data_IF_229627133918
#
_entry.id   IF_229627133918
#
_cell.length_a   1.000
_cell.length_b   1.000
_cell.length_c   1.000
_cell.angle_alpha   90.00
_cell.angle_beta   90.00
_cell.angle_gamma   90.00
#
_symmetry.space_group_name_H-M   'P 1'
#
loop_
_entity.id
_entity.type
_entity.pdbx_description
1 polymer ?
#
# COMPACT_ATOMS: atom_id res chain seq x y z
N UNK A 1 -52.69 23.49 -5.66
CA UNK A 1 -52.98 25.12 -4.85
C UNK A 1 -51.84 25.67 -4.25
N UNK A 2 -51.20 26.47 -5.33
CA UNK A 2 -51.18 27.94 -4.82
C UNK A 2 -50.22 28.60 -3.90
N UNK A 3 -49.41 29.43 -4.30
CA UNK A 3 -49.09 30.77 -4.74
C UNK A 3 -47.92 31.15 -4.85
N UNK A 4 -47.59 31.76 -5.97
CA UNK A 4 -46.49 32.57 -6.33
C UNK A 4 -46.54 34.08 -5.49
N UNK A 5 -45.37 34.55 -5.51
CA UNK A 5 -45.44 36.09 -4.57
C UNK A 5 -43.70 36.54 -5.20
N UNK A 6 -43.63 36.86 -6.52
CA UNK A 6 -42.51 38.25 -6.29
C UNK A 6 -43.16 39.47 -6.77
N UNK A 7 -42.63 40.61 -6.04
CA UNK A 7 -41.79 41.67 -6.67
C UNK A 7 -40.99 42.11 -6.68
N UNK A 8 -39.75 42.57 -7.16
CA UNK A 8 -39.56 43.77 -7.58
C UNK A 8 -39.19 45.10 -6.80
N UNK A 9 -38.30 45.97 -7.09
CA UNK A 9 -37.24 46.63 -6.80
C UNK A 9 -36.26 47.59 -7.16
N UNK A 10 -36.48 48.40 -8.19
CA UNK A 10 -35.08 49.33 -8.85
C UNK A 10 -35.31 50.18 -7.58
N UNK A 11 -33.90 50.71 -7.65
CA UNK A 11 -33.15 51.87 -8.14
C UNK A 11 -31.51 52.44 -8.06
N UNK A 12 -31.82 52.88 -9.69
CA UNK A 12 -30.31 53.32 -9.24
C UNK A 12 -29.78 54.35 -8.67
N UNK A 13 -28.77 54.94 -8.32
CA UNK A 13 -28.28 56.27 -8.07
C UNK A 13 -26.80 55.99 -8.59
N UNK A 14 -26.52 56.57 -9.61
CA UNK A 14 -24.88 57.54 -10.10
C UNK A 14 -24.17 58.61 -9.08
N UNK A 15 -23.35 58.28 -8.88
CA UNK A 15 -22.63 59.58 -8.19
C UNK A 15 -21.32 59.63 -8.66
N UNK A 16 -20.14 60.39 -9.50
CA UNK A 16 -19.40 60.34 -10.13
C UNK A 16 -18.81 61.44 -9.19
N UNK A 17 -17.44 60.84 -8.95
CA UNK A 17 -16.45 61.86 -8.57
C UNK A 17 -15.03 61.44 -8.70
N UNK A 18 -14.20 61.70 -9.28
CA UNK A 18 -12.81 62.01 -9.87
C UNK A 18 -12.13 62.37 -8.70
N UNK A 19 -10.73 62.22 -8.11
CA UNK A 19 -9.91 62.73 -7.86
C UNK A 19 -8.62 62.12 -7.55
N UNK A 20 -7.33 61.53 -8.15
CA UNK A 20 -6.14 62.22 -7.90
C UNK A 20 -5.54 60.85 -6.43
N UNK A 21 -4.72 60.50 -7.51
CA UNK A 21 -3.40 60.02 -6.74
C UNK A 21 -2.76 59.94 -5.79
N UNK A 22 -2.27 58.97 -5.38
CA UNK A 22 -0.80 58.78 -4.45
C UNK A 22 -0.57 56.97 -4.86
N UNK A 23 0.82 56.74 -5.63
CA UNK A 23 1.26 55.82 -5.01
C UNK A 23 2.38 55.78 -3.75
N UNK A 24 2.21 54.47 -3.07
CA UNK A 24 2.97 54.23 -2.18
C UNK A 24 3.05 52.67 -2.28
N UNK A 25 4.10 52.42 -3.31
CA UNK A 25 4.95 50.77 -3.09
C UNK A 25 5.10 50.53 -1.62
N UNK A 26 4.27 49.90 -0.95
CA UNK A 26 4.57 48.93 -0.23
C UNK A 26 4.66 47.73 -0.41
N UNK A 27 6.05 47.19 -0.73
CA UNK A 27 6.56 45.82 -0.64
C UNK A 27 6.20 45.19 0.63
N UNK A 28 5.56 44.48 0.66
CA UNK A 28 5.29 43.61 1.59
C UNK A 28 5.97 42.25 0.96
N UNK A 29 7.30 42.15 1.42
CA UNK A 29 7.51 40.60 2.02
C UNK A 29 6.68 39.65 2.82
N UNK A 30 5.44 39.37 2.16
CA UNK A 30 4.95 38.13 2.66
C UNK A 30 5.96 36.95 2.61
N UNK A 31 6.00 36.78 3.91
CA UNK A 31 6.55 35.61 4.39
C UNK A 31 6.00 34.36 3.83
N UNK A 32 6.56 33.55 2.71
CA UNK A 32 6.10 31.98 2.80
C UNK A 32 6.15 31.35 4.00
N UNK A 33 5.41 31.57 3.99
CA UNK A 33 4.74 30.58 5.24
C UNK A 33 5.16 29.08 4.32
N UNK A 34 5.98 28.34 4.12
CA UNK A 34 6.82 27.44 3.80
C UNK A 34 6.09 26.13 4.61
N UNK A 35 4.94 26.06 4.72
CA UNK A 35 3.89 24.97 5.21
C UNK A 35 4.18 24.14 4.54
N UNK A 36 5.50 23.25 4.72
CA UNK A 36 5.66 22.18 4.02
C UNK A 36 5.14 20.96 4.48
N UNK A 37 4.09 20.67 4.14
CA UNK A 37 2.92 19.60 4.01
C UNK A 37 3.53 18.75 3.28
N UNK A 38 4.43 17.95 3.85
CA UNK A 38 5.22 16.87 2.96
C UNK A 38 3.80 16.24 2.06
N UNK A 39 3.91 16.66 1.39
CA UNK A 39 2.67 16.08 0.19
C UNK A 39 3.27 14.27 0.61
N UNK A 40 2.26 13.44 1.04
CA UNK A 40 2.49 11.97 1.00
C UNK A 40 2.44 11.65 0.00
N UNK A 41 3.23 11.70 -0.55
CA UNK A 41 3.50 11.00 -2.07
C UNK A 41 3.36 9.09 -1.92
N UNK A 42 2.01 9.16 -2.96
CA UNK A 42 1.21 7.84 -2.89
C UNK A 42 2.25 6.29 -2.95
N UNK A 43 2.43 5.56 -1.83
CA UNK A 43 2.93 4.26 -2.30
C UNK A 43 2.94 4.06 -3.52
N UNK A 44 4.18 3.20 -4.27
CA UNK A 44 4.48 2.74 -5.49
C UNK A 44 5.10 1.14 -5.16
N UNK A 45 4.15 0.41 -5.20
CA UNK A 45 4.40 -0.78 -4.51
C UNK A 45 4.99 -1.70 -6.11
N UNK A 46 5.75 -2.85 -5.36
CA UNK A 46 6.25 -3.89 -6.74
C UNK A 46 6.56 -4.80 -6.43
N UNK A 47 6.10 -6.41 -6.38
CA UNK A 47 6.25 -7.57 -5.95
C UNK A 47 7.41 -8.21 -6.74
N UNK A 48 8.21 -8.80 -6.16
CA UNK A 48 9.05 -9.67 -6.94
C UNK A 48 9.63 -10.81 -5.85
N UNK A 49 10.08 -11.41 -7.11
CA UNK A 49 11.26 -12.95 -6.48
C UNK A 49 10.10 -13.68 -5.19
N UNK A 50 9.07 -13.71 -5.98
CA UNK A 50 7.92 -14.52 -5.29
C UNK A 50 8.01 -15.98 -5.61
N UNK A 51 8.01 -17.41 -4.38
CA UNK A 51 8.51 -18.30 -4.40
C UNK A 51 7.64 -19.26 -3.32
N UNK A 52 7.34 -20.22 -3.35
CA UNK A 52 6.60 -21.31 -2.38
C UNK A 52 7.64 -22.77 -2.43
N UNK A 53 8.30 -22.97 -1.56
CA UNK A 53 9.26 -24.47 -1.90
C UNK A 53 7.79 -25.49 -1.75
N UNK A 54 8.36 -26.60 -2.66
CA UNK A 54 6.68 -27.45 -2.63
C UNK A 54 6.92 -27.97 -0.92
N UNK A 55 5.79 -28.35 -0.34
CA UNK A 55 5.28 -28.76 0.45
C UNK A 55 5.90 -30.18 0.93
N UNK A 56 6.37 -30.73 1.60
CA UNK A 56 7.46 -32.07 2.03
C UNK A 56 5.85 -33.13 2.07
N UNK A 57 5.43 -32.31 3.17
CA UNK A 57 4.15 -32.97 3.70
C UNK A 57 3.29 -32.42 4.64
N UNK A 58 1.84 -32.34 4.56
CA UNK A 58 0.80 -32.77 5.56
C UNK A 58 -0.17 -31.12 4.73
N UNK A 59 -0.82 -30.52 5.42
CA UNK A 59 -1.51 -29.10 4.67
C UNK A 59 -1.16 -27.65 5.09
N UNK A 60 0.08 -27.84 5.08
CA UNK A 60 0.83 -26.34 5.28
C UNK A 60 2.04 -26.14 4.33
N UNK A 61 1.96 -24.75 4.36
CA UNK A 61 2.98 -24.05 3.19
C UNK A 61 3.42 -23.27 3.39
N UNK A 62 4.76 -22.34 3.08
CA UNK A 62 5.26 -21.43 3.06
C UNK A 62 5.67 -20.70 2.00
N UNK A 63 5.04 -19.28 2.20
CA UNK A 63 5.25 -18.50 0.58
C UNK A 63 6.56 -17.31 1.40
N UNK A 64 7.39 -16.67 0.54
CA UNK A 64 8.19 -15.96 0.39
C UNK A 64 8.07 -15.03 -1.01
N UNK A 65 8.46 -13.46 -0.62
CA UNK A 65 8.53 -12.72 -1.95
C UNK A 65 9.27 -11.58 -1.09
N UNK A 66 9.20 -10.51 -2.22
CA UNK A 66 10.09 -9.17 -1.99
C UNK A 66 8.86 -7.80 -1.97
N UNK A 67 8.45 -6.85 -1.29
CA UNK A 67 7.83 -6.09 -1.86
C UNK A 67 8.52 -4.94 -1.68
N UNK A 68 9.11 -4.06 -2.98
CA UNK A 68 9.78 -2.73 -2.83
C UNK A 68 8.49 -1.38 -3.03
N UNK A 69 9.38 -0.23 -2.62
CA UNK A 69 8.15 0.61 -2.53
C UNK A 69 9.16 1.68 -2.87
N UNK A 70 8.39 2.64 -3.46
CA UNK A 70 9.09 3.80 -4.42
C UNK A 70 8.46 4.89 -4.21
N UNK A 71 7.60 4.72 -3.46
CA UNK A 71 6.29 5.86 -3.00
C UNK A 71 6.69 6.55 -1.60
N UNK A 72 5.71 6.80 -1.16
CA UNK A 72 5.52 7.04 0.64
C UNK A 72 5.45 5.67 0.70
N UNK A 73 5.07 5.88 2.83
CA UNK A 73 5.19 4.40 3.03
C UNK A 73 3.61 3.76 3.20
N UNK A 74 3.72 2.73 3.35
CA UNK A 74 2.57 2.02 3.48
C UNK A 74 2.69 0.47 4.23
N UNK A 75 1.45 -0.37 4.43
CA UNK A 75 1.27 -1.41 5.72
C UNK A 75 0.79 -2.37 5.03
N UNK A 76 1.62 -3.83 5.12
CA UNK A 76 0.49 -5.04 4.47
C UNK A 76 -0.45 -5.08 5.69
N UNK A 77 -1.29 -5.68 5.94
CA UNK A 77 -2.35 -5.67 6.97
C UNK A 77 -3.03 -7.24 6.58
N UNK A 78 -3.03 -7.75 5.71
CA UNK A 78 -3.44 -9.43 5.54
C UNK A 78 -3.25 -9.62 4.25
N UNK A 79 -3.65 -11.07 3.99
CA UNK A 79 -3.14 -11.74 3.23
C UNK A 79 -4.80 -12.94 2.78
N UNK A 80 -4.64 -13.13 1.55
CA UNK A 80 -6.00 -14.15 1.10
C UNK A 80 -5.16 -14.54 0.02
N UNK A 81 -5.75 -16.17 -0.04
CA UNK A 81 -5.74 -16.88 -1.20
C UNK A 81 -6.68 -18.20 -0.88
N UNK A 82 -7.57 -18.70 -2.34
CA UNK A 82 -8.24 -19.87 -2.55
C UNK A 82 -7.72 -20.94 -2.20
N UNK A 83 -6.29 -21.02 -2.44
CA UNK A 83 -5.67 -22.43 -2.22
C UNK A 83 -5.18 -23.11 -0.11
N UNK A 84 -5.50 -22.06 0.31
CA UNK A 84 -5.95 -22.49 1.51
C UNK A 84 -6.74 -22.08 2.86
N UNK A 85 -7.37 -22.26 3.54
CA UNK A 85 -8.54 -22.08 4.03
C UNK A 85 -8.00 -20.89 5.11
N UNK A 86 -6.88 -20.78 5.69
CA UNK A 86 -6.02 -19.47 6.77
C UNK A 86 -4.59 -18.78 5.87
N UNK A 87 -4.51 -17.69 5.79
CA UNK A 87 -3.34 -17.47 5.40
C UNK A 87 -2.44 -16.29 6.27
N UNK A 88 -1.60 -16.62 7.08
CA UNK A 88 -1.18 -15.45 7.39
C UNK A 88 -0.14 -15.17 7.60
N UNK A 89 0.61 -13.89 8.71
CA UNK A 89 1.51 -13.28 8.53
C UNK A 89 3.06 -13.34 9.44
N UNK A 90 4.06 -14.22 9.35
CA UNK A 90 4.96 -14.99 10.45
C UNK A 90 6.10 -14.10 10.37
N UNK A 91 6.69 -13.88 11.40
CA UNK A 91 8.36 -13.15 11.90
C UNK A 91 8.63 -14.55 12.29
N UNK A 92 10.25 -14.98 12.06
CA UNK A 92 11.06 -15.37 12.86
C UNK A 92 11.78 -14.42 13.72
N UNK A 93 11.66 -14.85 14.72
CA UNK A 93 12.65 -13.79 16.23
C UNK A 93 13.21 -15.24 17.12
N UNK A 94 14.70 -14.99 16.84
CA UNK A 94 15.09 -15.62 18.13
C UNK A 94 14.67 -17.54 17.70
N UNK A 95 14.46 -17.87 16.61
CA UNK A 95 14.24 -19.23 16.63
C UNK A 95 12.85 -19.56 16.38
N UNK A 96 11.98 -18.29 16.95
CA UNK A 96 10.27 -18.97 17.19
C UNK A 96 9.61 -18.72 16.06
N UNK A 97 8.71 -19.19 15.85
CA UNK A 97 7.80 -18.39 14.46
C UNK A 97 6.46 -17.47 15.60
N UNK A 98 6.73 -16.13 15.34
CA UNK A 98 5.59 -15.37 15.70
C UNK A 98 5.09 -14.81 14.84
N UNK A 99 3.21 -14.75 14.99
CA UNK A 99 2.43 -13.90 13.87
C UNK A 99 2.55 -12.71 14.28
N UNK A 100 2.02 -12.09 12.75
CA UNK A 100 2.14 -10.64 13.13
C UNK A 100 0.58 -10.15 12.19
N UNK A 101 0.15 -9.58 12.64
CA UNK A 101 -1.01 -8.23 12.33
C UNK A 101 -0.62 -7.61 10.69
N UNK A 102 0.38 -6.93 11.14
CA UNK A 102 0.89 -6.66 9.53
C UNK A 102 2.25 -6.03 9.91
N UNK A 103 2.70 -5.80 8.65
CA UNK A 103 4.11 -5.00 8.31
C UNK A 103 3.97 -4.15 7.70
N UNK A 104 5.08 -3.23 8.43
CA UNK A 104 5.10 -1.77 7.35
C UNK A 104 6.22 -1.77 6.44
N UNK A 105 5.33 -1.20 4.96
CA UNK A 105 6.47 -0.88 4.14
C UNK A 105 6.97 0.33 4.17
N UNK A 106 7.85 0.23 4.02
CA UNK A 106 9.24 1.99 4.23
C UNK A 106 8.66 2.37 3.19
N UNK A 107 8.64 4.08 3.36
CA UNK A 107 9.23 5.02 2.08
C UNK A 107 10.12 4.52 1.15
N UNK A 108 10.11 5.01 -0.21
CA UNK A 108 11.54 4.37 -0.47
C UNK A 108 12.20 3.02 -0.22
N UNK A 109 11.41 1.90 0.25
CA UNK A 109 12.38 1.04 0.85
C UNK A 109 11.93 -0.32 0.62
N UNK A 110 12.10 -1.08 1.28
CA UNK A 110 11.29 -2.90 1.06
C UNK A 110 10.81 -3.03 2.11
N UNK A 111 9.83 -4.37 2.14
CA UNK A 111 9.73 -5.16 3.00
C UNK A 111 9.88 -6.95 2.28
N UNK A 112 11.01 -7.63 3.34
CA UNK A 112 10.89 -8.97 2.62
C UNK A 112 10.75 -10.06 3.62
N UNK A 113 10.34 -11.01 2.53
CA UNK A 113 9.91 -12.24 3.16
C UNK A 113 10.55 -13.39 2.77
N UNK A 114 11.36 -14.03 3.51
CA UNK A 114 13.03 -14.53 3.39
C UNK A 114 12.96 -16.07 3.77
N UNK A 115 13.16 -16.67 3.65
CA UNK A 115 13.83 -17.83 4.71
C UNK A 115 14.30 -17.72 6.55
N UNK A 116 13.62 -18.23 6.97
CA UNK A 116 14.66 -17.90 8.20
C UNK A 116 14.58 -16.00 8.81
N UNK A 117 13.50 -15.59 8.29
CA UNK A 117 12.78 -13.96 8.36
C UNK A 117 11.54 -14.13 8.27
N UNK A 118 10.76 -13.07 7.79
CA UNK A 118 9.36 -13.21 7.89
C UNK A 118 8.88 -14.08 6.37
N UNK A 119 7.80 -14.36 6.54
CA UNK A 119 7.30 -15.47 5.51
C UNK A 119 5.25 -15.81 5.80
N UNK A 120 4.99 -16.04 4.73
CA UNK A 120 3.52 -16.31 4.48
C UNK A 120 3.74 -17.69 5.04
N UNK A 121 2.29 -18.36 6.02
CA UNK A 121 1.81 -19.28 6.23
C UNK A 121 0.83 -19.69 5.79
N UNK A 122 0.83 -20.90 5.10
CA UNK A 122 -1.07 -21.38 4.14
C UNK A 122 -1.01 -22.36 5.22
N UNK A 123 -2.27 -22.78 6.33
CA UNK A 123 -2.70 -23.72 6.65
C UNK A 123 -4.20 -24.15 6.32
N UNK A 124 -4.15 -25.21 6.17
CA UNK A 124 -5.44 -26.28 5.77
C UNK A 124 -5.31 -25.83 4.22
N UNK A 125 -4.33 -26.55 3.83
CA UNK A 125 -4.18 -26.41 2.25
C UNK A 125 -5.68 -27.00 1.62
N UNK A 126 -6.17 -26.46 0.21
CA UNK A 126 -7.43 -27.18 -0.56
C UNK A 126 -6.32 -28.74 -0.75
N UNK A 127 -5.30 -28.34 -1.14
CA UNK A 127 -4.47 -29.53 -1.93
C UNK A 127 -2.90 -29.17 -1.97
N UNK A 128 -2.63 -30.36 -1.51
CA UNK A 128 -0.77 -29.78 -1.86
C UNK A 128 -0.55 -29.42 -2.78
N UNK A 129 -0.07 -27.87 -3.11
CA UNK A 129 1.17 -27.67 -4.52
C UNK A 129 1.93 -28.72 -4.90
N UNK A 130 2.00 -28.74 -5.94
CA UNK A 130 3.62 -29.40 -6.78
C UNK A 130 4.23 -27.62 -7.43
N UNK A 131 5.56 -28.39 -7.18
CA UNK A 131 6.70 -28.06 -8.37
C UNK A 131 5.98 -27.33 -9.70
N UNK A 132 6.31 -26.12 -10.08
CA UNK A 132 5.63 -25.98 -11.11
C UNK A 132 3.94 -25.57 -11.40
N UNK A 133 3.48 -25.62 -10.59
CA UNK A 133 2.12 -24.69 -10.23
C UNK A 133 2.46 -23.25 -9.69
N UNK A 134 1.50 -22.34 -9.45
CA UNK A 134 1.09 -21.21 -9.39
C UNK A 134 0.09 -21.43 -8.00
N UNK A 135 0.45 -20.51 -7.52
CA UNK A 135 -0.73 -19.94 -5.69
C UNK A 135 -0.93 -18.88 -6.25
N UNK A 136 -2.39 -18.36 -6.41
CA UNK A 136 -2.68 -16.87 -6.31
C UNK A 136 -3.14 -16.58 -4.89
N UNK A 137 -2.40 -15.44 -4.84
CA UNK A 137 -2.59 -14.72 -2.99
C UNK A 137 -3.04 -13.35 -3.45
N UNK A 138 -3.83 -12.58 -2.48
CA UNK A 138 -4.17 -10.75 -2.70
C UNK A 138 -2.90 -10.65 -1.75
N UNK A 139 -2.45 -9.71 -1.70
CA UNK A 139 -1.80 -8.61 -0.56
C UNK A 139 -2.36 -7.80 -0.31
N UNK A 140 -2.85 -7.64 0.98
CA UNK A 140 -4.11 -6.47 0.86
C UNK A 140 -3.47 -5.49 2.23
N UNK A 141 -3.19 -3.90 1.03
CA UNK A 141 -2.54 -2.52 1.95
C UNK A 141 -3.54 -1.78 2.15
N UNK A 142 -2.29 -1.19 3.11
CA UNK A 142 -3.76 0.06 3.68
C UNK A 142 -4.06 1.08 3.00
N UNK A 143 -2.67 1.63 2.11
CA UNK A 143 -3.11 2.52 0.97
C UNK A 143 -3.31 1.89 -0.15
N UNK A 144 -2.03 1.35 -0.60
CA UNK A 144 -2.65 0.45 -1.83
C UNK A 144 -3.85 0.02 -2.50
N UNK A 145 -3.99 -0.38 -1.05
CA UNK A 145 -5.23 -1.47 -1.57
C UNK A 145 -4.89 -2.95 -2.06
N UNK A 146 -5.55 -3.87 -2.77
CA UNK A 146 -5.56 -5.08 -3.00
C UNK A 146 -4.47 -5.33 -4.38
N UNK A 147 -3.19 -6.01 -4.27
CA UNK A 147 -1.76 -6.33 -5.33
C UNK A 147 -2.13 -7.92 -5.56
N UNK A 148 -2.46 -8.80 -6.26
CA UNK A 148 -2.34 -10.05 -6.28
C UNK A 148 -1.12 -10.51 -6.89
N UNK A 149 -1.11 -11.44 -6.36
CA UNK A 149 0.80 -11.93 -6.50
C UNK A 149 -0.08 -13.67 -7.37
N UNK A 150 1.32 -13.89 -8.16
CA UNK A 150 1.29 -15.27 -8.37
C UNK A 150 2.19 -16.11 -7.59
N UNK A 151 2.29 -16.74 -7.17
CA UNK A 151 3.38 -17.29 -5.77
C UNK A 151 3.98 -18.75 -7.19
N UNK A 152 5.03 -19.03 -7.68
CA UNK A 152 5.56 -20.31 -8.40
C UNK A 152 5.60 -21.11 -7.14
N UNK A 153 5.76 -22.39 -7.06
CA UNK A 153 6.02 -23.22 -6.23
C UNK A 153 7.24 -24.22 -7.06
N UNK A 154 8.15 -24.09 -6.29
CA UNK A 154 9.56 -24.32 -6.54
C UNK A 154 9.89 -25.92 -6.00
N UNK A 155 10.96 -26.25 -6.42
CA UNK A 155 11.44 -27.67 -5.57
C UNK A 155 11.31 -27.53 -4.56
N UNK A 156 11.34 -27.99 -3.24
CA UNK A 156 11.29 -28.58 -1.99
C UNK A 156 12.55 -27.78 -1.24
N UNK A 157 13.94 -28.15 -2.20
CA UNK A 157 14.97 -27.69 -2.07
C UNK A 157 15.38 -26.72 -2.28
N UNK A 158 14.76 -25.47 -2.82
CA UNK A 158 15.32 -24.53 -3.81
C UNK A 158 15.54 -23.40 -2.87
N UNK A 159 16.50 -23.03 -3.14
CA UNK A 159 17.22 -21.67 -2.56
C UNK A 159 17.17 -20.50 -3.65
N UNK A 160 16.56 -19.30 -3.68
CA UNK A 160 16.85 -18.23 -4.46
C UNK A 160 18.25 -18.25 -4.47
N UNK A 161 18.35 -17.55 -5.70
CA UNK A 161 19.60 -16.92 -5.94
C UNK A 161 19.89 -15.75 -5.42
N UNK A 162 20.61 -15.69 -4.50
CA UNK A 162 20.74 -13.77 -3.66
C UNK A 162 21.25 -12.97 -4.87
N UNK A 163 20.49 -11.81 -5.46
CA UNK A 163 21.40 -11.05 -6.72
C UNK A 163 22.26 -10.16 -5.92
N UNK A 164 23.24 -10.36 -6.23
CA UNK A 164 24.30 -8.62 -5.85
C UNK A 164 23.86 -7.69 -6.59
#
# INVERSE_FOLDING_TARGET
MNGRFRPSGRSLMVVAGASTAAALALTSCGGSDDSGGSASTAPRLKVSGAYMPAPLSGDMATGFFTVTNSGGEDTLTSISSDAAADVTLHETKGGAMVEKESFPVPAHGRLAFTSGGNHLMFEKLDHRPKEGEKVAVDLHFAVSGTVEVEIPVKSATYVPKTGH
#
